data_IF_813274220720
#
_entry.id   IF_813274220720
#
_cell.length_a   1.000
_cell.length_b   1.000
_cell.length_c   1.000
_cell.angle_alpha   90.00
_cell.angle_beta   90.00
_cell.angle_gamma   90.00
#
_symmetry.space_group_name_H-M   'P 1'
#
loop_
_entity.id
_entity.type
_entity.pdbx_description
1 polymer ?
#
# COMPACT_ATOMS: atom_id res chain seq x y z
N UNK A 1 -7.35 16.94 5.36
CA UNK A 1 -7.63 16.77 7.29
C UNK A 1 -6.57 16.67 7.93
N UNK A 2 -6.09 18.26 8.69
CA UNK A 2 -4.49 18.78 8.85
C UNK A 2 -5.00 19.26 10.51
N UNK A 3 -5.73 18.22 11.55
CA UNK A 3 -6.19 18.59 12.76
C UNK A 3 -5.97 17.85 13.95
N UNK A 4 -4.93 16.82 13.56
CA UNK A 4 -4.23 15.24 14.07
C UNK A 4 -3.04 15.50 15.11
N UNK A 5 -2.12 16.19 14.39
CA UNK A 5 -1.02 16.28 14.89
C UNK A 5 -0.06 16.66 16.16
N UNK A 6 -1.58 17.31 17.43
CA UNK A 6 -0.94 18.41 18.25
C UNK A 6 0.08 17.92 19.14
N UNK A 7 0.22 16.56 19.39
CA UNK A 7 1.32 16.25 20.62
C UNK A 7 1.96 15.16 20.22
N UNK A 8 2.23 14.89 19.02
CA UNK A 8 3.32 13.28 18.85
C UNK A 8 4.58 13.71 18.41
N UNK A 9 5.46 13.24 19.20
CA UNK A 9 6.77 13.17 19.00
C UNK A 9 7.33 12.96 17.36
N UNK A 10 8.01 13.81 16.50
CA UNK A 10 8.39 14.21 14.87
C UNK A 10 8.52 12.68 14.99
N UNK A 11 9.44 11.88 15.22
CA UNK A 11 9.61 10.15 14.88
C UNK A 11 8.65 9.16 14.67
N UNK A 12 7.74 9.68 16.11
CA UNK A 12 7.19 8.20 16.24
C UNK A 12 5.92 8.26 14.48
N UNK A 13 5.83 9.38 14.09
CA UNK A 13 5.06 9.67 12.66
C UNK A 13 5.65 8.50 11.58
N UNK A 14 7.18 8.80 11.81
CA UNK A 14 7.52 9.05 10.27
C UNK A 14 7.83 6.96 10.27
N UNK A 15 8.16 7.02 11.74
CA UNK A 15 7.91 5.28 11.80
C UNK A 15 6.61 4.29 11.19
N UNK A 16 5.71 4.93 11.81
CA UNK A 16 3.92 4.72 11.12
C UNK A 16 4.04 4.89 9.92
N UNK A 17 4.34 6.11 9.14
CA UNK A 17 4.03 6.11 7.73
C UNK A 17 5.08 5.09 7.20
N UNK A 18 6.55 5.32 7.20
CA UNK A 18 7.38 3.85 6.55
C UNK A 18 7.05 2.43 6.79
N UNK A 19 6.01 2.43 7.63
CA UNK A 19 5.55 0.53 7.79
C UNK A 19 4.51 0.82 7.25
N UNK A 20 3.38 1.88 7.10
CA UNK A 20 2.30 1.36 6.00
C UNK A 20 2.56 1.54 4.69
N UNK A 21 3.55 2.19 4.21
CA UNK A 21 4.74 1.92 2.86
C UNK A 21 5.12 0.67 2.62
N UNK A 22 5.81 0.28 3.74
CA UNK A 22 6.55 -0.94 3.41
C UNK A 22 5.18 -2.21 3.58
N UNK A 23 4.20 -1.97 4.35
CA UNK A 23 3.44 -3.09 4.16
C UNK A 23 2.33 -3.46 2.60
N UNK A 24 2.36 -2.10 2.54
CA UNK A 24 1.60 -2.49 1.39
C UNK A 24 2.47 -2.77 0.42
N UNK A 25 3.97 -2.26 -0.39
CA UNK A 25 4.74 -2.66 -1.07
C UNK A 25 4.90 -4.16 -1.17
N UNK A 26 4.88 -5.08 0.17
CA UNK A 26 4.79 -6.36 0.56
C UNK A 26 3.68 -7.21 0.04
N UNK A 27 3.15 -6.57 0.12
CA UNK A 27 1.62 -6.77 0.16
C UNK A 27 1.42 -7.12 -1.91
N UNK A 28 2.20 -5.92 -2.35
CA UNK A 28 2.10 -6.07 -3.87
C UNK A 28 2.72 -6.82 -4.70
N UNK A 29 4.18 -7.20 -4.16
CA UNK A 29 4.87 -8.28 -4.64
C UNK A 29 4.52 -9.42 -4.38
N UNK A 30 3.85 -9.68 -2.82
CA UNK A 30 3.25 -11.12 -3.25
C UNK A 30 1.93 -11.50 -3.72
N UNK A 31 1.24 -10.75 -3.96
CA UNK A 31 -0.12 -10.56 -5.31
C UNK A 31 0.05 -10.89 -6.19
N UNK A 32 1.29 -10.05 -6.39
CA UNK A 32 2.12 -10.63 -7.97
C UNK A 32 2.68 -12.22 -8.10
N UNK A 33 2.92 -12.60 -7.29
CA UNK A 33 4.05 -13.38 -7.06
C UNK A 33 3.01 -15.03 -6.97
N UNK A 34 1.59 -14.93 -6.07
CA UNK A 34 0.72 -15.28 -6.12
C UNK A 34 0.20 -15.65 -7.62
N UNK A 35 -0.53 -14.71 -8.67
CA UNK A 35 -0.97 -14.63 -9.46
C UNK A 35 -0.30 -15.02 -10.54
N UNK A 36 1.40 -15.05 -10.40
CA UNK A 36 1.95 -15.84 -11.60
C UNK A 36 1.88 -17.17 -12.58
N UNK A 37 1.84 -18.21 -11.35
CA UNK A 37 1.06 -19.38 -11.43
C UNK A 37 0.21 -19.79 -12.91
N UNK A 38 -0.94 -18.49 -12.34
CA UNK A 38 -2.22 -18.43 -13.18
C UNK A 38 -2.10 -17.68 -14.62
N UNK A 39 -1.62 -16.12 -14.52
CA UNK A 39 -1.14 -15.64 -15.12
C UNK A 39 -0.20 -14.88 -15.51
N UNK A 40 1.13 -15.61 -15.39
CA UNK A 40 1.95 -15.18 -15.89
C UNK A 40 2.48 -14.05 -14.99
N UNK A 41 3.66 -13.55 -15.39
CA UNK A 41 4.24 -11.83 -14.80
C UNK A 41 3.95 -10.93 -16.17
N UNK A 42 2.58 -10.70 -16.51
CA UNK A 42 2.05 -10.17 -17.24
C UNK A 42 1.78 -8.37 -16.81
N UNK A 43 1.73 -7.39 -17.35
CA UNK A 43 1.68 -6.15 -17.39
C UNK A 43 0.27 -5.70 -16.64
N UNK A 44 -0.40 -6.71 -16.79
CA UNK A 44 -1.87 -6.50 -17.05
C UNK A 44 -2.40 -7.21 -15.23
N UNK A 45 -1.30 -8.23 -14.64
CA UNK A 45 -1.56 -8.59 -13.42
C UNK A 45 -1.20 -7.44 -12.70
N UNK A 46 0.46 -6.62 -13.21
CA UNK A 46 1.30 -5.58 -12.38
C UNK A 46 -0.15 -4.48 -11.73
N UNK A 47 -0.72 -3.97 -13.27
CA UNK A 47 -1.94 -3.13 -13.08
C UNK A 47 -2.71 -3.26 -12.49
N UNK A 48 -3.17 -4.61 -12.53
CA UNK A 48 -4.44 -5.07 -11.92
C UNK A 48 -4.25 -4.83 -10.30
N UNK A 49 -3.21 -4.88 -9.57
CA UNK A 49 -3.11 -5.20 -8.30
C UNK A 49 -2.79 -3.65 -7.62
N UNK A 50 -2.07 -2.78 -8.71
CA UNK A 50 -1.89 -1.74 -8.18
C UNK A 50 -3.43 -0.85 -8.27
N UNK A 51 -4.32 -1.22 -9.17
CA UNK A 51 -5.36 -0.70 -9.21
C UNK A 51 -6.15 -0.67 -7.79
N UNK A 52 -6.29 -1.99 -7.71
CA UNK A 52 -7.10 -2.61 -6.14
C UNK A 52 -6.29 -1.67 -5.11
N UNK A 53 -4.89 -1.22 -5.13
CA UNK A 53 -4.62 -1.08 -4.25
C UNK A 53 -4.35 0.61 -3.91
N UNK A 54 -4.21 0.79 -4.71
CA UNK A 54 -4.83 2.51 -5.11
C UNK A 54 -6.29 2.92 -4.49
N UNK A 55 -7.53 1.75 -5.23
CA UNK A 55 -9.09 2.13 -4.53
C UNK A 55 -9.57 1.56 -2.84
N UNK A 56 -7.88 1.25 -2.48
CA UNK A 56 -8.30 0.62 -1.40
C UNK A 56 -7.76 1.86 -0.41
N UNK A 57 -6.68 2.11 -0.71
CA UNK A 57 -6.34 3.81 0.24
C UNK A 57 -6.91 4.48 -0.40
N UNK A 58 -7.44 5.03 -1.38
CA UNK A 58 -8.39 5.67 -1.51
C UNK A 58 -9.31 5.83 -0.95
N UNK A 59 -10.24 4.43 -0.74
CA UNK A 59 -11.21 4.41 0.55
C UNK A 59 -10.80 4.44 1.50
N UNK A 60 -9.83 4.32 2.68
CA UNK A 60 -8.93 4.36 3.85
C UNK A 60 -9.13 5.95 3.84
N UNK A 61 -8.89 6.92 3.55
CA UNK A 61 -8.38 8.22 3.10
C UNK A 61 -9.95 9.44 3.59
N UNK A 62 -10.26 8.64 4.51
CA UNK A 62 -11.82 9.31 5.18
C UNK A 62 -11.62 9.41 6.68
#
# INVERSE_FOLDING_TARGET
MRFVFRGYSFSYLDFVVFFCGLSVMVIEILGARMLSPFFGNTFYVWTSIIGVIMISLARGYW
#
